data_IF_369319360293
#
_entry.id   IF_369319360293
#
_cell.length_a   1.000
_cell.length_b   1.000
_cell.length_c   1.000
_cell.angle_alpha   90.00
_cell.angle_beta   90.00
_cell.angle_gamma   90.00
#
_symmetry.space_group_name_H-M   'P 1'
#
loop_
_entity.id
_entity.type
_entity.pdbx_description
1 polymer ?
#
# COMPACT_ATOMS: atom_id res chain seq x y z
N UNK A 1 -13.72 -3.85 0.52
CA UNK A 1 -12.35 -2.75 1.14
C UNK A 1 -11.69 -1.62 0.10
N UNK A 2 -12.87 -0.43 0.26
CA UNK A 2 -12.00 0.76 -0.61
C UNK A 2 -11.78 2.18 0.31
N UNK A 3 -11.82 1.88 1.68
CA UNK A 3 -11.87 3.33 2.13
C UNK A 3 -10.60 3.84 2.14
N UNK A 4 -9.60 3.02 1.94
CA UNK A 4 -8.15 3.67 1.95
C UNK A 4 -7.67 4.23 0.50
N UNK A 5 -8.29 3.83 -1.13
CA UNK A 5 -8.51 4.42 -2.04
C UNK A 5 -9.20 5.91 -2.12
N UNK A 6 -10.55 5.81 -1.27
CA UNK A 6 -11.33 6.88 -1.06
C UNK A 6 -10.35 8.36 -0.79
N UNK A 7 -9.81 7.89 0.61
CA UNK A 7 -8.58 8.98 1.57
C UNK A 7 -7.25 9.18 0.17
N UNK A 8 -6.82 8.70 -0.74
CA UNK A 8 -6.19 8.82 -1.62
C UNK A 8 -6.69 9.68 -2.77
N UNK A 9 -7.76 9.32 -3.33
CA UNK A 9 -8.16 10.31 -4.32
C UNK A 9 -8.63 11.85 -3.55
N UNK A 10 -9.41 11.55 -2.24
CA UNK A 10 -9.95 13.05 -1.56
C UNK A 10 -8.26 13.65 -1.27
N UNK A 11 -7.32 13.33 -0.75
CA UNK A 11 -6.31 14.17 -0.59
C UNK A 11 -5.77 14.57 -1.63
N UNK A 12 -5.63 13.86 -2.90
CA UNK A 12 -5.28 14.50 -4.10
C UNK A 12 -6.21 15.51 -4.37
N UNK A 13 -7.16 15.52 -4.56
CA UNK A 13 -8.31 16.67 -4.26
C UNK A 13 -8.33 17.63 -3.61
N UNK A 14 -7.50 17.96 -2.68
CA UNK A 14 -7.67 18.75 -1.49
C UNK A 14 -5.75 19.37 -1.65
N UNK A 15 -4.90 18.90 -2.44
CA UNK A 15 -4.29 19.79 -2.81
C UNK A 15 -3.46 19.03 -3.89
N UNK A 16 -3.04 19.13 -4.88
CA UNK A 16 -2.32 18.93 -6.14
C UNK A 16 -1.11 18.57 -5.64
N UNK A 17 -0.53 17.65 -6.24
CA UNK A 17 0.83 17.06 -5.75
C UNK A 17 1.51 16.22 -4.09
N UNK A 18 0.70 16.54 -3.44
CA UNK A 18 0.24 15.64 -1.84
C UNK A 18 1.01 14.40 -2.21
N UNK A 19 2.41 14.09 -1.40
CA UNK A 19 2.95 13.03 -1.55
C UNK A 19 1.89 12.06 -0.15
N UNK A 20 1.32 10.90 -0.26
CA UNK A 20 1.02 9.99 0.66
C UNK A 20 1.82 8.80 0.94
N UNK A 21 1.88 8.81 2.46
CA UNK A 21 3.09 7.36 2.59
C UNK A 21 1.77 6.48 3.10
N UNK A 22 1.98 5.65 2.81
CA UNK A 22 1.51 4.76 3.60
C UNK A 22 2.34 3.42 4.62
N UNK A 23 2.45 3.64 5.69
CA UNK A 23 3.02 2.75 6.33
C UNK A 23 2.18 1.60 6.92
N UNK A 24 2.49 0.22 6.12
CA UNK A 24 2.31 -1.21 6.11
C UNK A 24 2.95 -1.92 7.22
N UNK A 25 4.09 -1.24 7.87
CA UNK A 25 4.82 -2.46 8.85
C UNK A 25 4.38 -2.90 9.59
N UNK A 26 3.04 -2.54 9.99
CA UNK A 26 2.48 -3.49 11.03
C UNK A 26 0.62 -3.69 10.50
N UNK A 27 0.69 -3.65 9.21
CA UNK A 27 -0.35 -4.09 9.05
C UNK A 27 -0.36 -5.51 8.38
N UNK A 28 -1.69 -6.27 8.88
CA UNK A 28 -1.70 -7.36 8.24
C UNK A 28 -2.50 -7.04 7.23
N UNK A 29 -2.12 -7.46 5.71
CA UNK A 29 -2.45 -7.75 4.36
C UNK A 29 -1.94 -8.95 3.76
N UNK A 30 -3.36 -9.08 2.95
CA UNK A 30 -2.85 -10.46 2.23
C UNK A 30 -1.94 -9.91 0.76
N UNK A 31 -1.20 -10.89 0.75
CA UNK A 31 0.08 -10.77 0.11
C UNK A 31 -0.41 -10.25 -1.44
N UNK A 32 -1.62 -10.56 -1.89
CA UNK A 32 -2.36 -10.50 -3.35
C UNK A 32 -2.79 -8.77 -3.43
N UNK A 33 -3.13 -8.45 -1.68
CA UNK A 33 -3.29 -6.74 -1.91
C UNK A 33 -2.43 -6.34 -1.61
N UNK A 34 -0.72 -6.38 -1.17
CA UNK A 34 0.21 -5.84 -1.05
C UNK A 34 0.68 -5.66 -1.97
N UNK A 35 0.37 -6.37 -3.29
CA UNK A 35 0.58 -6.54 -4.64
C UNK A 35 -0.01 -5.86 -5.15
N UNK A 36 -1.46 -5.53 -5.20
CA UNK A 36 -2.09 -4.35 -5.84
C UNK A 36 -1.82 -3.10 -5.87
N UNK A 37 -1.18 -2.80 -4.50
CA UNK A 37 -0.84 -1.58 -3.76
C UNK A 37 0.32 -1.31 -4.50
N UNK A 38 1.19 -2.04 -4.29
CA UNK A 38 2.68 -1.89 -4.83
C UNK A 38 2.82 -1.37 -6.44
N UNK A 39 2.02 -2.05 -7.43
CA UNK A 39 1.15 -2.15 -8.37
C UNK A 39 0.86 -0.37 -8.45
N UNK A 40 -0.27 0.34 -7.87
CA UNK A 40 -0.31 1.35 -7.81
C UNK A 40 0.30 2.40 -7.62
N UNK A 41 1.51 2.09 -6.38
CA UNK A 41 2.45 2.90 -6.10
C UNK A 41 3.60 2.74 -7.78
N UNK A 42 4.06 2.14 -8.33
CA UNK A 42 5.02 2.01 -9.27
C UNK A 42 4.61 2.66 -10.29
N UNK A 43 2.96 2.19 -10.60
CA UNK A 43 2.10 3.26 -11.93
C UNK A 43 2.17 4.80 -11.34
N UNK A 44 1.88 4.98 -9.78
CA UNK A 44 1.99 5.92 -9.97
C UNK A 44 0.17 6.31 -9.91
N UNK A 45 -0.96 5.54 -10.20
CA UNK A 45 -2.02 5.54 -10.38
C UNK A 45 -3.30 4.77 -9.56
N UNK A 46 -4.34 5.80 -9.37
CA UNK A 46 -5.37 4.52 -8.26
C UNK A 46 -5.88 3.12 -9.72
N UNK A 47 -6.53 2.09 -8.78
CA UNK A 47 -7.20 1.13 -9.49
C UNK A 47 -8.42 1.80 -10.45
N UNK A 48 -8.33 1.58 -11.37
CA UNK A 48 -9.41 2.43 -12.72
C UNK A 48 -10.83 2.51 -11.71
N UNK A 49 -11.15 1.48 -11.01
CA UNK A 49 -12.97 1.37 -10.17
C UNK A 49 -12.39 2.89 -9.21
N UNK A 50 -11.24 3.09 -8.72
CA UNK A 50 -11.70 4.71 -7.71
C UNK A 50 -11.49 5.42 -8.65
N UNK A 51 -10.44 5.39 -9.56
CA UNK A 51 -10.03 7.07 -10.17
C UNK A 51 -10.41 6.23 -11.59
N UNK A 52 -11.23 6.44 -12.70
CA UNK A 52 -11.49 6.30 -13.78
C UNK A 52 -11.00 7.04 -14.41
N UNK A 53 -10.39 8.42 -14.30
CA UNK A 53 -9.43 9.66 -14.81
C UNK A 53 -8.01 9.10 -14.52
N UNK A 54 -7.37 8.29 -13.99
CA UNK A 54 -6.33 7.42 -13.91
C UNK A 54 -5.34 8.96 -13.44
N UNK A 55 -5.68 9.37 -12.59
CA UNK A 55 -5.09 10.88 -12.84
C UNK A 55 -3.61 10.82 -12.06
N UNK A 56 -2.45 10.83 -11.97
CA UNK A 56 -0.93 11.14 -11.35
C UNK A 56 -1.38 11.14 -9.87
N UNK A 57 -0.74 10.40 -9.00
CA UNK A 57 -0.55 9.80 -7.76
C UNK A 57 0.76 9.18 -6.78
N UNK A 58 1.14 10.82 -6.22
CA UNK A 58 2.36 10.29 -5.40
C UNK A 58 2.19 9.48 -3.99
N UNK A 59 2.13 7.96 -4.55
CA UNK A 59 1.83 6.87 -3.33
C UNK A 59 3.34 6.36 -3.18
N UNK A 60 3.78 6.70 -2.03
CA UNK A 60 4.92 5.52 -1.23
C UNK A 60 3.97 4.69 0.11
N UNK A 61 4.69 3.35 -0.61
CA UNK A 61 4.12 1.91 0.59
C UNK A 61 5.29 1.73 0.92
N UNK A 62 5.59 1.53 2.58
CA UNK A 62 6.21 1.38 3.17
C UNK A 62 6.01 -0.30 4.25
N UNK A 63 6.02 -1.33 2.94
CA UNK A 63 5.94 -2.58 3.50
C UNK A 63 6.77 -3.00 4.45
N UNK A 64 6.62 -3.86 5.31
CA UNK A 64 7.23 -4.77 6.36
C UNK A 64 8.05 -5.32 5.21
N UNK A 65 9.24 -5.05 5.97
CA UNK A 65 10.88 -5.77 5.27
C UNK A 65 10.55 -7.16 5.65
N UNK A 66 10.73 -7.28 4.26
CA UNK A 66 10.41 -9.41 3.52
C UNK A 66 11.70 -9.84 4.25
N UNK A 67 13.05 -9.59 4.81
CA UNK A 67 13.64 -9.86 5.66
C UNK A 67 13.18 -10.77 6.92
N UNK A 68 12.54 -11.43 7.13
CA UNK A 68 12.69 -12.61 7.37
C UNK A 68 11.24 -13.01 7.94
N UNK A 69 11.09 -14.48 7.36
CA UNK A 69 10.08 -15.23 7.98
C UNK A 69 10.22 -15.41 9.30
N UNK A 70 10.18 -15.33 10.42
CA UNK A 70 9.98 -15.46 11.81
C UNK A 70 10.77 -16.99 11.75
N UNK A 71 12.32 -17.07 11.86
CA UNK A 71 12.97 -17.91 12.53
C UNK A 71 12.41 -17.85 14.48
N UNK A 72 10.98 -17.87 13.94
CA UNK A 72 10.48 -18.30 15.68
C UNK A 72 9.97 -19.99 15.64
N UNK A 73 10.55 -20.98 14.81
CA UNK A 73 10.15 -21.80 15.59
C UNK A 73 11.28 -23.01 15.03
N UNK A 74 12.56 -22.27 15.88
CA UNK A 74 13.71 -23.29 16.80
C UNK A 74 14.00 -22.75 17.88
N UNK A 75 13.07 -23.40 18.95
CA UNK A 75 13.24 -23.50 20.33
C UNK A 75 12.12 -23.83 20.42
N UNK A 76 12.29 -25.66 20.96
CA UNK A 76 12.74 -26.44 21.80
C UNK A 76 12.93 -28.05 21.60
N UNK A 77 14.32 -28.38 21.56
CA UNK A 77 14.29 -29.78 21.89
C UNK A 77 14.14 -30.35 22.77
N UNK A 78 13.77 -31.65 22.76
CA UNK A 78 13.84 -32.80 23.90
C UNK A 78 14.36 -33.68 23.62
#
# INVERSE_FOLDING_TARGET
>A
MNGLYDVMKRANSLTAGMTLELDMTRARIEPDALEELQACSKSRHLPARVDPLQSDYRLSILAPDSAAPLAAMATQAA
#
